data_IF_020710621592
#
_entry.id   IF_020710621592
#
_cell.length_a   1.000
_cell.length_b   1.000
_cell.length_c   1.000
_cell.angle_alpha   90.00
_cell.angle_beta   90.00
_cell.angle_gamma   90.00
#
_symmetry.space_group_name_H-M   'P 1'
#
loop_
_entity.id
_entity.type
_entity.pdbx_description
1 polymer ?
#
# COMPACT_ATOMS: atom_id res chain seq x y z
N UNK A 1 -3.15 3.20 -1.46
CA UNK A 1 -1.49 3.02 -1.45
C UNK A 1 -1.47 1.85 -2.37
N UNK A 2 -0.63 1.54 -3.67
CA UNK A 2 -0.72 0.56 -4.68
C UNK A 2 0.20 -0.56 -4.21
N UNK A 3 0.02 -1.77 -3.29
CA UNK A 3 0.84 -2.58 -3.34
C UNK A 3 0.75 -4.20 -4.02
N UNK A 4 1.66 -4.25 -4.83
CA UNK A 4 1.90 -5.79 -5.41
C UNK A 4 1.43 -5.39 -6.71
N UNK A 5 1.73 -6.82 -7.24
CA UNK A 5 2.06 -6.80 -8.87
C UNK A 5 0.87 -6.56 -8.94
N UNK A 6 0.52 -6.10 -10.70
CA UNK A 6 -0.99 -6.24 -11.22
C UNK A 6 -0.43 -6.63 -12.59
N UNK A 7 -1.74 -7.43 -13.44
CA UNK A 7 -1.80 -7.31 -15.00
C UNK A 7 -2.45 -6.72 -15.34
N UNK A 8 -1.49 -5.67 -16.26
CA UNK A 8 -1.82 -4.36 -17.44
C UNK A 8 -1.72 -5.55 -18.75
N UNK A 9 -2.50 -5.73 -19.64
CA UNK A 9 -2.58 -5.96 -21.44
C UNK A 9 -1.69 -7.09 -21.38
N UNK A 10 -1.84 -8.60 -20.19
CA UNK A 10 -1.37 -9.39 -20.42
C UNK A 10 -0.11 -9.84 -19.83
N UNK A 11 0.79 -8.52 -19.60
CA UNK A 11 1.80 -8.72 -18.94
C UNK A 11 2.08 -8.02 -17.53
N UNK A 12 3.01 -9.05 -16.30
CA UNK A 12 2.86 -8.79 -15.05
C UNK A 12 3.88 -7.74 -14.73
N UNK A 13 3.62 -6.52 -14.37
CA UNK A 13 3.98 -5.13 -13.41
C UNK A 13 4.67 -5.29 -12.48
N UNK A 14 5.86 -5.08 -11.80
CA UNK A 14 6.70 -5.53 -10.57
C UNK A 14 6.76 -4.09 -9.47
N UNK A 15 5.52 -3.92 -8.73
CA UNK A 15 5.27 -2.88 -7.86
C UNK A 15 5.87 -3.22 -6.56
N UNK A 16 7.25 -3.37 -6.55
CA UNK A 16 8.13 -4.11 -5.80
C UNK A 16 8.63 -3.01 -4.65
N UNK A 17 8.92 -1.70 -5.17
CA UNK A 17 9.22 -0.37 -4.46
C UNK A 17 8.33 0.65 -4.65
N UNK A 18 7.49 0.80 -2.85
CA UNK A 18 6.46 1.83 -2.72
C UNK A 18 7.31 3.08 -2.55
N UNK A 19 6.30 3.90 -2.40
CA UNK A 19 6.57 5.37 -1.94
C UNK A 19 5.70 5.70 -0.77
N UNK A 20 6.00 5.66 0.66
CA UNK A 20 5.34 6.51 1.78
C UNK A 20 6.07 7.78 1.46
N UNK A 21 4.92 8.96 1.44
CA UNK A 21 5.17 10.00 1.24
C UNK A 21 6.56 10.16 0.38
N UNK A 22 7.69 10.87 1.04
CA UNK A 22 8.56 11.09 0.62
C UNK A 22 9.90 9.73 0.76
N UNK A 23 9.67 8.77 1.42
CA UNK A 23 10.44 7.95 1.75
C UNK A 23 10.15 6.73 0.76
N UNK A 24 11.41 6.22 0.24
CA UNK A 24 11.40 5.05 -0.58
C UNK A 24 10.82 3.55 0.51
N UNK A 25 9.82 2.81 0.28
CA UNK A 25 9.96 1.64 1.06
C UNK A 25 9.76 -0.02 0.26
N UNK A 26 10.06 -0.55 1.11
CA UNK A 26 9.89 -2.23 0.33
C UNK A 26 8.86 -2.89 1.27
N UNK A 27 8.33 -3.86 0.40
CA UNK A 27 6.51 -4.16 1.11
C UNK A 27 7.82 -5.65 1.54
N UNK A 28 7.55 -6.09 2.99
CA UNK A 28 8.18 -7.19 3.16
C UNK A 28 6.71 -8.45 3.24
N UNK A 29 5.60 -8.09 4.24
CA UNK A 29 4.42 -9.48 4.32
C UNK A 29 3.27 -8.37 4.34
N UNK A 30 2.57 -9.22 4.37
CA UNK A 30 0.67 -8.45 5.00
C UNK A 30 0.61 -9.90 6.24
N UNK A 31 -0.04 -9.02 6.94
CA UNK A 31 -0.30 -9.79 8.50
C UNK A 31 -1.50 -9.31 9.09
N UNK A 32 -2.23 -10.25 9.35
CA UNK A 32 -3.79 -10.02 9.55
C UNK A 32 -3.52 -10.42 11.74
N UNK A 33 -4.37 -9.30 12.22
CA UNK A 33 -4.35 -9.32 13.59
C UNK A 33 -5.53 -8.93 13.85
N UNK A 34 -6.23 -9.27 14.44
CA UNK A 34 -7.67 -9.23 14.82
C UNK A 34 -8.91 -8.80 13.99
N UNK A 35 -8.72 -9.67 13.01
CA UNK A 35 -9.72 -9.05 11.92
C UNK A 35 -9.06 -8.13 11.16
N UNK A 36 -7.93 -7.25 11.37
CA UNK A 36 -7.66 -6.08 10.54
C UNK A 36 -6.76 -6.22 9.99
N UNK A 37 -6.57 -5.62 8.74
CA UNK A 37 -4.83 -6.37 7.90
C UNK A 37 -3.74 -5.06 7.92
N UNK A 38 -2.72 -5.74 8.40
CA UNK A 38 -1.62 -4.67 8.77
C UNK A 38 -0.84 -5.27 7.75
N UNK A 39 0.09 -3.88 6.67
CA UNK A 39 1.27 -3.80 6.05
C UNK A 39 2.82 -4.01 6.71
N UNK A 40 3.25 -4.95 6.92
CA UNK A 40 4.77 -4.69 7.05
C UNK A 40 5.78 -4.62 5.67
N UNK A 41 6.44 -3.29 6.07
CA UNK A 41 7.25 -3.19 5.20
C UNK A 41 8.75 -2.20 5.82
N UNK A 42 9.70 -2.15 4.63
CA UNK A 42 11.06 -1.76 5.25
C UNK A 42 11.39 -0.79 4.74
N UNK A 43 11.86 0.66 5.35
CA UNK A 43 12.25 1.94 4.76
C UNK A 43 13.53 1.80 4.38
N UNK A 44 13.69 2.32 3.34
CA UNK A 44 14.59 2.42 2.54
C UNK A 44 15.50 3.67 2.40
N UNK A 45 16.59 4.15 2.81
CA UNK A 45 17.17 5.22 3.04
C UNK A 45 18.25 5.51 2.65
N UNK A 46 18.07 5.06 1.01
CA UNK A 46 19.15 5.06 0.06
C UNK A 46 19.73 6.33 -0.22
N UNK A 47 19.26 7.28 -0.20
CA UNK A 47 19.98 8.78 -0.30
C UNK A 47 20.56 9.24 0.72
N UNK A 48 21.01 8.90 1.60
CA UNK A 48 21.41 9.47 2.77
C UNK A 48 23.07 9.36 3.33
N UNK A 49 24.24 8.94 2.52
CA UNK A 49 25.33 8.71 2.74
C UNK A 49 26.08 9.90 2.87
N UNK A 50 26.08 10.88 2.06
CA UNK A 50 26.73 12.35 2.17
C UNK A 50 25.94 13.28 3.50
N UNK A 51 24.68 13.41 3.42
CA UNK A 51 23.89 13.97 4.54
C UNK A 51 24.30 13.73 5.91
N UNK A 52 24.59 12.21 5.84
CA UNK A 52 25.20 11.87 7.30
C UNK A 52 26.46 11.72 7.16
N UNK A 53 27.05 12.36 6.65
CA UNK A 53 28.73 12.11 6.56
C UNK A 53 28.49 14.31 7.17
N UNK A 54 27.86 14.69 6.61
CA UNK A 54 27.87 16.16 6.91
C UNK A 54 26.79 16.32 8.70
N UNK A 55 26.69 15.75 8.77
CA UNK A 55 25.62 15.72 10.15
C UNK A 55 26.49 14.99 11.07
N UNK A 56 27.70 14.03 11.41
CA UNK A 56 28.22 13.62 12.00
C UNK A 56 27.32 12.33 12.40
N UNK A 57 26.05 11.79 11.57
CA UNK A 57 25.10 10.59 12.20
C UNK A 57 25.32 9.79 11.60
N UNK A 58 26.74 9.46 10.57
CA UNK A 58 26.93 7.83 9.53
C UNK A 58 26.72 6.61 10.53
N UNK A 59 27.09 6.71 11.90
CA UNK A 59 26.27 5.43 12.55
C UNK A 59 24.91 5.02 12.42
N UNK A 60 24.06 5.98 11.86
CA UNK A 60 22.37 5.60 11.20
C UNK A 60 22.40 5.45 10.03
N UNK A 61 23.51 5.56 9.62
CA UNK A 61 23.25 5.02 7.42
C UNK A 61 23.26 3.86 7.63
N UNK A 62 22.34 2.65 7.16
CA UNK A 62 22.27 1.56 6.93
C UNK A 62 21.16 0.62 8.37
N UNK A 63 21.19 1.70 8.80
CA UNK A 63 19.55 1.02 9.87
C UNK A 63 18.44 1.26 9.17
N UNK A 64 18.08 -0.02 8.47
CA UNK A 64 16.79 0.12 8.25
C UNK A 64 15.68 -0.64 9.03
N UNK A 65 14.40 0.61 9.12
CA UNK A 65 13.43 0.73 10.52
C UNK A 65 12.16 -0.12 9.14
N UNK A 66 12.12 -1.11 9.83
CA UNK A 66 10.43 -1.87 9.72
C UNK A 66 9.13 -1.45 10.45
N UNK A 67 8.47 -0.93 9.57
CA UNK A 67 7.12 -0.37 10.38
C UNK A 67 5.85 -1.41 9.64
N UNK A 68 5.19 -1.14 10.51
CA UNK A 68 3.59 -1.85 10.72
C UNK A 68 2.84 -0.51 10.49
N UNK A 69 1.87 -0.64 9.25
CA UNK A 69 0.48 0.58 8.97
C UNK A 69 -0.23 -0.73 8.96
N UNK A 70 -1.45 -0.11 9.55
CA UNK A 70 -3.30 -0.34 9.41
C UNK A 70 -3.51 -0.17 8.03
N UNK A 71 -3.85 -1.59 7.16
CA UNK A 71 -5.01 -0.69 5.74
C UNK A 71 -6.51 -0.63 6.20
N UNK A 72 -6.84 0.89 5.62
CA UNK A 72 -7.92 1.27 5.81
C UNK A 72 -8.84 -0.10 4.89
N UNK A 73 -9.43 -0.87 4.85
CA UNK A 73 -10.24 -1.81 4.29
C UNK A 73 -11.33 -0.37 3.18
N UNK A 74 -11.84 0.19 3.65
CA UNK A 74 -12.77 0.95 2.51
C UNK A 74 -11.95 2.00 2.34
N UNK A 75 -10.34 2.28 1.77
CA UNK A 75 -9.56 3.83 1.81
C UNK A 75 -9.92 3.54 -0.10
N UNK A 76 -10.98 2.95 -0.63
CA UNK A 76 -11.34 3.71 -2.20
C UNK A 76 -12.09 4.49 -2.60
N UNK A 77 -11.55 5.69 -2.42
CA UNK A 77 -12.38 6.55 -2.39
C UNK A 77 -13.09 6.99 -4.13
N UNK A 78 -12.82 5.79 -4.97
CA UNK A 78 -13.11 6.21 -6.63
C UNK A 78 -14.35 4.96 -6.37
N UNK A 79 -14.93 4.25 -5.95
CA UNK A 79 -15.69 3.68 -5.63
C UNK A 79 -16.88 3.72 -4.73
N UNK A 80 -18.46 3.79 -4.68
CA UNK A 80 -19.18 3.71 -3.50
C UNK A 80 -19.39 2.18 -3.12
N UNK A 81 -19.06 1.45 -1.98
CA UNK A 81 -18.79 0.61 -1.27
C UNK A 81 -20.43 0.71 -0.63
N UNK A 82 -21.45 -0.36 -0.89
CA UNK A 82 -22.48 -0.65 -0.75
C UNK A 82 -22.94 -0.70 1.04
N UNK A 83 -21.68 -1.03 1.26
CA UNK A 83 -21.29 -1.73 3.13
C UNK A 83 -19.81 -1.44 2.97
N UNK A 84 -19.82 -1.18 4.65
CA UNK A 84 -18.21 -1.08 5.32
C UNK A 84 -17.71 -2.78 4.98
N UNK A 85 -16.36 -2.66 4.48
CA UNK A 85 -15.47 -3.57 5.25
C UNK A 85 -15.45 -3.91 6.77
N UNK A 86 -15.51 -4.37 7.69
CA UNK A 86 -15.08 -4.03 9.00
C UNK A 86 -13.84 -5.21 9.46
N UNK A 87 -14.20 -6.22 8.53
CA UNK A 87 -13.53 -7.57 9.04
C UNK A 87 -12.32 -8.31 8.10
N UNK A 88 -11.18 -8.56 7.58
CA UNK A 88 -10.85 -9.58 6.56
C UNK A 88 -11.74 -10.97 6.44
N UNK A 89 -11.71 -11.28 7.41
CA UNK A 89 -12.06 -12.66 7.65
C UNK A 89 -13.72 -12.81 7.79
N UNK A 90 -14.41 -11.90 7.40
CA UNK A 90 -16.16 -12.21 7.47
C UNK A 90 -16.94 -13.19 6.43
N UNK A 91 -16.10 -13.33 5.37
CA UNK A 91 -16.13 -14.48 3.99
C UNK A 91 -17.07 -13.53 3.37
N UNK A 92 -17.75 -11.95 3.90
CA UNK A 92 -18.66 -11.42 2.40
C UNK A 92 -17.88 -10.96 1.69
N UNK A 93 -18.75 -10.87 0.20
CA UNK A 93 -18.37 -10.10 -0.79
C UNK A 93 -19.18 -8.84 -1.25
N UNK A 94 -18.67 -7.51 -1.09
CA UNK A 94 -19.22 -6.52 -0.82
C UNK A 94 -19.33 -5.73 -2.43
N UNK A 95 -20.64 -5.74 -3.12
CA UNK A 95 -20.68 -5.19 -4.13
C UNK A 95 -20.66 -3.41 -4.19
N UNK A 96 -20.14 -2.88 -5.32
CA UNK A 96 -19.56 -1.42 -5.56
C UNK A 96 -19.95 -1.17 -6.87
N UNK A 97 -20.06 0.28 -7.06
CA UNK A 97 -20.17 0.86 -8.25
C UNK A 97 -19.35 2.17 -8.01
N UNK A 98 -18.70 2.42 -9.61
CA UNK A 98 -17.53 3.11 -9.84
C UNK A 98 -18.25 4.85 -9.62
N UNK A 99 -17.70 5.73 -8.98
CA UNK A 99 -18.15 6.95 -8.95
C UNK A 99 -18.18 8.04 -10.12
N UNK A 100 -17.45 7.25 -11.08
CA UNK A 100 -16.80 8.15 -12.35
C UNK A 100 -18.16 7.82 -13.65
N UNK A 101 -18.23 8.68 -14.00
CA UNK A 101 -19.73 8.65 -15.20
C UNK A 101 -18.72 7.79 -16.24
N UNK A 102 -17.42 8.24 -16.28
CA UNK A 102 -17.34 7.33 -17.40
C UNK A 102 -17.20 5.75 -17.66
N UNK A 103 -17.36 5.24 -16.18
CA UNK A 103 -17.33 3.55 -16.50
C UNK A 103 -18.38 2.68 -16.30
N UNK A 104 -19.58 3.84 -16.19
CA UNK A 104 -20.86 3.42 -16.42
C UNK A 104 -21.15 2.65 -17.47
N UNK A 105 -21.58 1.21 -17.49
CA UNK A 105 -21.94 0.78 -19.29
C UNK A 105 -22.97 1.37 -19.92
N UNK A 106 -22.28 1.40 -20.71
CA UNK A 106 -23.85 2.04 -22.01
C UNK A 106 -24.85 0.95 -21.71
N UNK A 107 -25.91 1.58 -20.85
CA UNK A 107 -27.05 1.14 -20.84
C UNK A 107 -27.97 1.24 -21.68
N UNK A 108 -27.90 0.89 -22.81
CA UNK A 108 -28.72 0.79 -24.27
C UNK A 108 -30.17 0.10 -23.85
#
# INVERSE_FOLDING_TARGET
MQNGIYRFNNSWKKRGIGKLGSRTIEHLDTVEKDGKLYQVMKVLRTNRLRSSILSGTVRNVGKFQTIERRVNLNADDKRMWFEDLLDVNDGKIINSMPLSMNYLPDFV
#
